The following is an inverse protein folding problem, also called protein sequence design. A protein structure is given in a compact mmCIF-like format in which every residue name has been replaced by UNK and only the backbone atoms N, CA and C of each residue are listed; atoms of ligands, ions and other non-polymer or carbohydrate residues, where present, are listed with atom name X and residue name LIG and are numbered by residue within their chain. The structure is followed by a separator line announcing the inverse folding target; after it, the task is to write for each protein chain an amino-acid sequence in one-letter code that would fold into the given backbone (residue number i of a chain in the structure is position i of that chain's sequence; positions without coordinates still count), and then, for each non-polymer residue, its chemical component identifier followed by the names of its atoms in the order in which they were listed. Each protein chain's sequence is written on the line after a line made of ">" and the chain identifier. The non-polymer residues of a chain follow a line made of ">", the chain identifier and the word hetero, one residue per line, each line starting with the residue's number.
data_IF_956697919469
#
_entry.id   IF_956697919469
#
_cell.length_a   1.000
_cell.length_b   1.000
_cell.length_c   1.000
_cell.angle_alpha   90.00
_cell.angle_beta   90.00
_cell.angle_gamma   90.00
#
_symmetry.space_group_name_H-M   'P 1'
#
loop_
_entity.id
_entity.type
_entity.pdbx_description
1 polymer ?
#
# COMPACT_ATOMS: atom_id res chain seq x y z
N UNK A 1 21.27 7.40 -38.68
CA UNK A 1 21.58 7.58 -37.87
C UNK A 1 21.95 7.07 -36.72
N UNK A 2 22.82 6.31 -35.79
CA UNK A 2 22.77 5.52 -35.53
C UNK A 2 22.23 5.47 -34.31
N UNK A 3 21.44 3.99 -33.39
CA UNK A 3 21.50 3.66 -32.45
C UNK A 3 22.18 3.51 -31.37
N UNK A 4 22.79 3.24 -31.75
CA UNK A 4 24.47 3.44 -30.82
C UNK A 4 24.39 4.56 -30.14
N UNK A 5 24.62 5.56 -30.81
CA UNK A 5 24.89 7.36 -30.36
C UNK A 5 23.39 8.02 -29.09
N UNK A 6 22.54 7.62 -30.02
CA UNK A 6 21.43 7.89 -28.85
C UNK A 6 21.28 7.00 -27.68
N UNK A 7 21.44 5.82 -27.33
CA UNK A 7 21.91 5.01 -26.31
C UNK A 7 23.06 5.58 -25.56
N UNK A 8 23.92 5.92 -25.89
CA UNK A 8 25.44 6.48 -25.19
C UNK A 8 25.03 7.75 -24.85
N UNK A 9 24.34 8.82 -25.46
CA UNK A 9 23.85 9.72 -24.85
C UNK A 9 23.27 9.93 -24.06
N UNK A 10 22.08 8.76 -23.95
CA UNK A 10 21.25 8.43 -22.67
C UNK A 10 21.98 8.24 -21.64
N UNK A 11 23.05 6.93 -21.51
CA UNK A 11 23.76 6.82 -20.62
C UNK A 11 24.72 7.66 -20.17
N UNK A 12 24.94 8.91 -20.56
CA UNK A 12 26.06 9.58 -20.43
C UNK A 12 25.18 10.78 -19.25
N UNK A 13 23.86 10.70 -19.83
CA UNK A 13 23.11 11.87 -19.25
C UNK A 13 23.11 11.05 -18.11
N UNK A 14 22.71 10.08 -17.82
CA UNK A 14 22.77 9.57 -16.48
C UNK A 14 23.47 9.22 -15.65
N UNK A 15 24.67 9.28 -15.56
CA UNK A 15 25.97 9.26 -15.51
C UNK A 15 26.56 10.63 -14.52
N UNK A 16 26.01 11.62 -15.70
CA UNK A 16 26.32 13.06 -15.27
C UNK A 16 25.26 13.79 -14.13
N UNK A 17 24.35 12.85 -14.00
CA UNK A 17 22.97 13.16 -13.03
C UNK A 17 23.48 12.49 -12.07
N UNK A 18 24.25 11.62 -12.17
CA UNK A 18 24.50 10.28 -10.59
C UNK A 18 25.13 10.75 -9.36
N UNK A 19 24.28 11.46 -8.52
CA UNK A 19 25.54 12.07 -6.87
C UNK A 19 26.82 10.15 -6.50
N UNK A 20 27.36 10.70 -7.03
CA UNK A 20 28.58 9.57 -6.76
C UNK A 20 29.16 9.34 -5.19
N UNK A 21 28.13 10.21 -4.63
CA UNK A 21 28.67 10.34 -2.75
C UNK A 21 27.20 9.73 -1.97
N UNK A 22 27.25 8.46 -1.95
CA UNK A 22 25.79 8.51 -0.55
C UNK A 22 26.15 8.79 0.47
N UNK A 23 24.83 9.47 0.58
CA UNK A 23 25.05 10.09 2.68
C UNK A 23 24.13 8.96 3.07
N UNK A 24 24.72 8.74 3.87
CA UNK A 24 23.60 7.43 5.06
C UNK A 24 23.32 7.98 6.25
N UNK A 25 21.95 7.64 6.66
CA UNK A 25 22.06 8.10 8.15
C UNK A 25 22.20 7.40 9.27
N UNK A 26 21.92 7.42 10.51
CA UNK A 26 22.32 5.92 11.18
C UNK A 26 20.94 6.08 12.46
N UNK A 27 20.44 5.40 12.89
CA UNK A 27 19.80 5.54 13.90
C UNK A 27 20.35 5.67 15.07
N UNK A 28 19.92 6.55 15.74
CA UNK A 28 20.21 7.33 17.14
C UNK A 28 19.34 6.73 17.99
N UNK A 29 18.11 6.68 18.45
CA UNK A 29 17.72 6.24 19.20
C UNK A 29 16.15 5.39 18.57
N UNK A 30 15.39 4.16 19.29
CA UNK A 30 13.98 3.04 19.03
C UNK A 30 13.82 3.23 19.99
N UNK A 31 12.47 3.64 20.33
CA UNK A 31 11.69 4.24 21.34
C UNK A 31 10.18 3.41 20.57
N UNK A 32 9.96 1.98 20.91
CA UNK A 32 8.81 1.08 20.98
C UNK A 32 8.88 1.42 19.52
N UNK A 33 7.72 1.58 18.81
CA UNK A 33 7.55 1.65 17.08
C UNK A 33 7.89 2.83 16.70
N UNK A 34 8.39 3.92 17.56
CA UNK A 34 9.21 4.88 16.70
C UNK A 34 10.86 4.89 16.49
N UNK A 35 11.19 4.97 15.84
CA UNK A 35 12.64 4.78 15.33
C UNK A 35 13.31 6.41 15.37
N UNK A 36 14.25 7.25 16.47
CA UNK A 36 14.65 8.07 16.05
C UNK A 36 15.92 8.15 14.99
N UNK A 37 16.37 8.82 13.71
CA UNK A 37 17.53 8.25 13.16
C UNK A 37 17.89 10.19 13.11
N UNK A 38 19.61 10.34 12.46
CA UNK A 38 19.99 11.15 11.58
C UNK A 38 20.10 11.13 10.66
N UNK A 39 19.62 11.54 9.59
CA UNK A 39 19.25 11.76 7.96
C UNK A 39 19.78 12.91 7.37
N UNK A 40 20.33 13.07 6.49
CA UNK A 40 20.79 14.52 6.03
C UNK A 40 19.67 14.82 5.01
N UNK A 41 18.96 14.30 4.29
CA UNK A 41 18.19 14.53 3.28
C UNK A 41 16.85 13.76 3.75
N UNK A 42 15.74 14.32 3.43
CA UNK A 42 14.35 13.45 3.50
C UNK A 42 13.07 14.45 4.03
N UNK A 43 12.21 14.27 3.12
CA UNK A 43 10.56 14.61 3.37
C UNK A 43 9.56 13.72 4.09
N UNK A 44 8.57 14.02 5.04
CA UNK A 44 7.26 13.60 5.16
C UNK A 44 6.70 12.23 4.02
N UNK A 45 6.59 11.04 4.62
CA UNK A 45 6.19 10.22 3.87
C UNK A 45 7.34 9.64 2.80
N UNK A 46 8.67 9.83 2.95
CA UNK A 46 9.91 9.33 2.42
C UNK A 46 9.98 8.23 3.29
N UNK A 47 10.27 6.80 1.78
CA UNK A 47 10.72 5.73 2.33
C UNK A 47 12.12 5.57 2.81
N UNK A 48 11.92 5.06 4.22
CA UNK A 48 14.36 4.41 4.28
C UNK A 48 14.26 3.05 4.18
N UNK A 49 15.41 2.38 3.90
CA UNK A 49 16.08 1.39 4.14
C UNK A 49 17.05 1.28 5.92
N UNK A 50 15.95 0.53 6.67
CA UNK A 50 17.39 0.47 7.99
C UNK A 50 17.67 -1.06 7.66
N UNK A 51 19.02 -1.34 7.88
CA UNK A 51 19.45 -2.17 7.99
C UNK A 51 19.83 -3.16 9.74
N UNK A 52 19.06 -4.07 9.25
CA UNK A 52 19.20 -4.81 10.44
C UNK A 52 20.51 -5.78 11.00
N UNK A 53 20.82 -5.89 12.52
CA UNK A 53 21.94 -6.79 12.60
C UNK A 53 22.22 -8.11 11.58
N UNK A 54 21.39 -8.40 11.61
CA UNK A 54 21.31 -9.57 10.21
C UNK A 54 21.73 -9.59 9.23
N UNK A 55 21.70 -8.22 8.24
CA UNK A 55 22.05 -7.95 6.93
C UNK A 55 20.74 -7.40 6.60
N UNK A 56 19.56 -8.11 6.58
CA UNK A 56 18.60 -7.61 5.76
C UNK A 56 18.00 -6.09 6.18
N UNK A 57 17.42 -5.61 5.54
CA UNK A 57 16.71 -4.64 5.50
C UNK A 57 15.28 -4.33 5.65
N UNK A 58 14.90 -3.23 6.64
CA UNK A 58 13.39 -3.35 6.97
C UNK A 58 13.11 -1.82 6.07
N UNK A 59 11.79 -1.73 5.23
CA UNK A 59 11.24 -0.02 5.41
C UNK A 59 10.85 0.39 6.25
N UNK A 60 11.38 1.85 6.25
CA UNK A 60 10.35 2.51 7.33
C UNK A 60 9.95 3.94 6.67
N UNK A 61 8.90 4.73 6.96
CA UNK A 61 8.90 5.89 6.96
C UNK A 61 8.47 7.08 7.57
N UNK A 62 9.34 7.94 6.70
CA UNK A 62 9.45 9.82 7.39
C UNK A 62 7.98 10.22 8.13
N UNK A 63 7.40 9.71 9.05
CA UNK A 63 6.32 10.26 9.89
C UNK A 63 6.33 11.55 10.82
N UNK A 64 7.87 11.97 10.69
CA UNK A 64 8.20 13.52 11.21
C UNK A 64 9.49 14.13 11.91
N UNK A 65 9.56 15.05 12.47
CA UNK A 65 11.10 15.49 12.71
C UNK A 65 10.68 16.11 14.40
N UNK A 66 12.00 15.91 14.78
CA UNK A 66 11.93 16.30 16.41
C UNK A 66 13.67 17.12 16.75
N UNK A 67 14.14 18.19 17.05
CA UNK A 67 14.76 18.42 17.70
C UNK A 67 16.37 17.85 16.21
N UNK A 68 15.99 18.33 14.89
CA UNK A 68 17.06 18.04 14.18
C UNK A 68 17.06 16.37 13.64
N UNK A 69 16.05 15.39 14.46
CA UNK A 69 16.27 14.28 13.97
C UNK A 69 14.99 13.59 13.39
N UNK A 70 15.31 12.94 12.01
CA UNK A 70 14.10 11.51 11.78
C UNK A 70 13.43 11.18 12.57
N UNK A 71 11.89 11.09 12.29
CA UNK A 71 11.73 10.08 13.26
C UNK A 71 10.58 8.91 12.03
N UNK A 72 11.32 7.73 12.47
CA UNK A 72 10.97 6.75 11.46
C UNK A 72 9.87 6.28 11.82
N UNK A 73 8.69 5.71 11.08
CA UNK A 73 7.78 4.57 11.44
C UNK A 73 8.18 3.45 10.76
N UNK A 74 8.59 2.28 11.41
CA UNK A 74 8.48 0.82 10.78
C UNK A 74 7.19 0.59 10.23
N UNK A 75 7.54 -0.51 8.81
CA UNK A 75 6.40 -0.89 8.01
C UNK A 75 6.52 -2.59 8.01
N UNK A 76 7.66 -3.02 9.27
CA UNK A 76 7.52 -4.18 9.44
C UNK A 76 8.00 -4.50 11.02
N UNK A 77 8.48 -5.82 11.44
CA UNK A 77 9.00 -6.22 12.78
C UNK A 77 9.86 -5.37 12.76
N UNK A 78 10.31 -4.55 14.03
CA UNK A 78 11.86 -3.53 14.24
C UNK A 78 12.91 -4.45 14.84
N UNK A 79 12.50 -5.83 15.02
CA UNK A 79 13.36 -6.80 15.86
C UNK A 79 15.11 -6.73 14.97
N UNK A 80 16.01 -6.63 15.93
CA UNK A 80 17.28 -6.74 15.30
C UNK A 80 17.70 -5.29 14.88
N UNK A 81 17.19 -3.74 15.16
CA UNK A 81 17.56 -2.53 14.62
C UNK A 81 17.85 -2.30 15.96
N UNK A 82 18.99 -1.29 15.88
CA UNK A 82 19.90 -0.96 16.82
C UNK A 82 20.64 0.50 16.87
N UNK A 83 21.00 1.14 17.87
CA UNK A 83 21.79 2.63 17.93
C UNK A 83 22.69 2.68 16.95
N UNK A 84 23.15 2.96 15.71
CA UNK A 84 24.42 3.11 15.13
C UNK A 84 23.49 1.81 13.83
N UNK A 85 22.31 1.64 13.48
CA UNK A 85 21.84 0.71 12.72
C UNK A 85 22.07 1.57 11.27
N UNK A 86 22.44 1.56 10.11
CA UNK A 86 22.50 2.53 8.97
C UNK A 86 20.77 2.44 8.28
N UNK A 87 20.92 3.55 7.86
CA UNK A 87 19.35 4.18 7.34
C UNK A 87 20.40 5.08 6.23
N UNK A 88 19.36 4.63 4.84
CA UNK A 88 19.28 4.96 3.80
C UNK A 88 17.83 5.63 3.04
N UNK A 89 18.08 6.80 2.18
CA UNK A 89 16.47 6.96 1.75
C UNK A 89 16.22 5.68 0.69
N UNK A 90 15.42 5.33 0.34
CA UNK A 90 14.56 4.55 -0.54
C UNK A 90 14.74 5.30 -2.31
N UNK A 91 15.20 4.76 -3.08
CA UNK A 91 15.73 5.94 -4.24
C UNK A 91 13.75 6.09 -5.11
N UNK A 92 12.80 5.04 -4.67
CA UNK A 92 11.76 5.16 -5.34
C UNK A 92 10.37 5.21 -3.54
N UNK A 93 9.74 5.83 -3.86
CA UNK A 93 8.46 6.12 -3.20
C UNK A 93 7.79 4.47 -2.91
N UNK A 94 7.19 4.26 -1.89
CA UNK A 94 6.28 3.41 -1.68
C UNK A 94 5.53 2.85 -2.64
N UNK A 95 5.53 1.61 -3.53
CA UNK A 95 4.85 1.38 -4.13
C UNK A 95 4.01 0.31 -4.22
N UNK A 96 3.10 -0.05 -4.65
CA UNK A 96 2.62 -1.63 -5.13
C UNK A 96 2.02 -2.31 -6.53
N UNK A 97 2.17 -3.51 -6.46
CA UNK A 97 1.86 -3.92 -7.68
C UNK A 97 0.39 -4.02 -7.66
N UNK A 98 0.17 -3.43 -8.97
CA UNK A 98 -1.24 -3.21 -9.88
C UNK A 98 -1.22 -4.01 -10.95
N UNK A 99 -2.75 -3.96 -11.10
CA UNK A 99 -3.73 -4.81 -12.88
C UNK A 99 -4.00 -6.11 -12.54
N UNK A 100 -4.15 -6.98 -13.70
CA UNK A 100 -5.23 -7.81 -13.96
C UNK A 100 -4.25 -9.54 -12.76
N UNK A 101 -3.29 -9.44 -12.66
CA UNK A 101 -2.64 -10.28 -11.93
C UNK A 101 -2.69 -10.81 -10.37
N UNK A 102 -3.88 -9.38 -9.63
CA UNK A 102 -4.39 -9.32 -8.36
C UNK A 102 -5.22 -10.04 -7.95
N UNK A 103 -5.94 -10.41 -9.26
CA UNK A 103 -7.44 -10.79 -9.36
C UNK A 103 -7.91 -12.12 -8.55
N UNK A 104 -8.14 -12.19 -7.96
CA UNK A 104 -7.91 -13.80 -6.94
C UNK A 104 -7.27 -13.65 -5.95
N UNK A 105 -6.09 -13.02 -5.57
CA UNK A 105 -4.99 -12.62 -4.58
C UNK A 105 -5.14 -12.61 -3.44
N UNK A 106 -4.56 -12.87 -2.13
CA UNK A 106 -4.74 -12.31 -0.95
C UNK A 106 -3.05 -11.61 -0.51
N UNK A 107 -3.05 -10.08 0.03
CA UNK A 107 -2.24 -9.55 -0.40
C UNK A 107 -1.80 -8.47 1.39
N UNK A 108 -1.14 -8.58 1.84
CA UNK A 108 -0.56 -8.13 3.19
C UNK A 108 -0.90 -6.46 2.73
N UNK A 109 -1.25 -5.49 3.56
CA UNK A 109 -0.71 -3.73 3.70
C UNK A 109 0.42 -3.51 3.19
N UNK A 110 1.18 -3.69 2.31
CA UNK A 110 2.36 -3.85 1.67
C UNK A 110 2.37 -4.18 0.51
N UNK A 111 1.18 -5.08 0.09
CA UNK A 111 0.94 -5.67 -1.28
C UNK A 111 1.70 -7.19 -1.50
N UNK A 112 2.63 -7.79 -0.43
CA UNK A 112 3.24 -8.93 -0.64
C UNK A 112 1.37 -10.12 -0.70
N UNK A 113 2.51 -11.25 -1.52
CA UNK A 113 0.94 -12.36 -1.76
C UNK A 113 1.20 -12.98 -0.11
N UNK A 114 -0.07 -13.13 0.46
CA UNK A 114 -0.44 -13.96 1.88
C UNK A 114 -0.76 -15.18 1.47
N UNK A 115 -1.56 -15.40 0.21
CA UNK A 115 -2.27 -16.76 -0.06
C UNK A 115 -1.43 -18.04 -0.37
N UNK A 116 -0.17 -18.25 -0.82
CA UNK A 116 0.44 -18.94 -1.08
C UNK A 116 0.89 -19.30 -2.39
N UNK A 117 0.02 -18.37 -2.90
CA UNK A 117 -0.05 -19.01 -4.69
C UNK A 117 1.46 -18.34 -5.37
N UNK A 118 2.51 -18.33 -5.07
CA UNK A 118 3.66 -17.64 -5.73
C UNK A 118 3.64 -16.10 -5.54
N UNK A 119 4.40 -15.68 -6.27
CA UNK A 119 4.77 -13.86 -6.76
C UNK A 119 3.36 -13.75 -7.47
N UNK A 120 3.12 -12.54 -7.59
CA UNK A 120 2.48 -11.44 -8.19
C UNK A 120 3.01 -11.55 -9.94
N UNK A 121 1.79 -11.74 -11.08
CA UNK A 121 2.17 -12.01 -12.05
C UNK A 121 1.91 -10.37 -12.90
N UNK A 122 2.14 -9.86 -12.63
CA UNK A 122 2.14 -8.22 -12.87
C UNK A 122 3.39 -7.61 -12.95
N UNK A 123 4.19 -6.60 -14.06
CA UNK A 123 5.10 -5.54 -13.72
C UNK A 123 4.77 -4.09 -13.56
N UNK A 124 3.80 -3.61 -13.30
CA UNK A 124 2.82 -2.29 -13.50
C UNK A 124 3.29 -2.07 -11.68
N UNK A 125 3.30 -0.99 -11.05
CA UNK A 125 4.02 -0.49 -10.20
C UNK A 125 3.15 0.80 -10.16
N UNK A 126 2.43 0.72 -8.99
CA UNK A 126 1.66 2.63 -9.13
C UNK A 126 1.68 2.69 -7.10
N UNK A 127 2.59 4.24 -6.99
CA UNK A 127 2.35 4.45 -5.47
C UNK A 127 1.65 4.72 -5.08
N UNK A 128 1.45 4.55 -3.83
CA UNK A 128 0.70 4.40 -2.75
C UNK A 128 0.43 5.66 -2.60
N UNK A 129 0.82 6.89 -2.24
CA UNK A 129 0.71 8.01 -2.15
C UNK A 129 0.01 8.57 -3.91
N UNK A 130 -0.97 8.92 -4.03
CA UNK A 130 -1.15 9.91 -5.14
C UNK A 130 -2.50 11.00 -4.80
N UNK A 131 -2.53 11.78 -6.05
CA UNK A 131 -3.61 13.20 -5.43
C UNK A 131 -4.78 12.27 -6.34
N UNK A 132 -6.17 12.73 -5.71
CA UNK A 132 -7.21 12.23 -6.13
C UNK A 132 -7.55 13.14 -7.40
N UNK A 133 -8.34 12.58 -7.84
CA UNK A 133 -8.89 13.48 -9.42
C UNK A 133 -9.58 14.36 -9.01
N UNK A 134 -9.74 15.76 -9.75
CA UNK A 134 -9.73 17.22 -9.54
C UNK A 134 -11.84 16.94 -9.45
N UNK A 135 -12.51 17.60 -8.49
CA UNK A 135 -13.70 17.09 -8.26
C UNK A 135 -14.34 17.79 -9.20
N UNK A 136 -14.20 18.51 -9.76
CA UNK A 136 -14.90 19.81 -11.21
C UNK A 136 -14.90 18.38 -12.42
N UNK A 137 -13.94 17.56 -12.47
CA UNK A 137 -13.73 16.52 -13.59
C UNK A 137 -14.43 14.79 -13.03
N UNK A 138 -15.14 15.02 -11.98
CA UNK A 138 -15.88 13.80 -11.22
C UNK A 138 -17.36 13.84 -12.14
N UNK A 139 -17.58 12.46 -12.57
CA UNK A 139 -18.79 12.42 -13.33
C UNK A 139 -19.63 12.30 -12.42
N UNK A 140 -21.24 12.80 -12.54
CA UNK A 140 -22.57 12.95 -11.79
C UNK A 140 -22.49 11.59 -11.65
N UNK A 141 -22.99 10.84 -10.54
CA UNK A 141 -24.00 9.53 -10.37
C UNK A 141 -25.33 9.54 -11.22
N UNK A 142 -25.00 8.90 -12.40
CA UNK A 142 -26.30 8.54 -12.97
C UNK A 142 -26.77 7.21 -13.14
N UNK A 143 -26.08 5.85 -13.15
CA UNK A 143 -26.50 4.74 -13.28
C UNK A 143 -26.08 4.00 -11.37
N UNK A 144 -27.45 3.27 -11.65
CA UNK A 144 -27.39 2.07 -10.98
C UNK A 144 -26.61 1.45 -10.46
N UNK A 145 -25.90 1.06 -9.19
CA UNK A 145 -25.01 0.08 -8.75
C UNK A 145 -26.00 -1.51 -8.32
N UNK A 146 -26.15 -2.33 -9.26
CA UNK A 146 -26.93 -3.68 -8.70
C UNK A 146 -25.82 -3.83 -7.32
N UNK A 147 -26.14 -4.52 -6.15
CA UNK A 147 -25.66 -4.91 -5.28
C UNK A 147 -26.01 -6.41 -4.97
N UNK A 148 -27.09 -6.49 -5.79
CA UNK A 148 -27.49 -8.24 -5.33
C UNK A 148 -28.65 -8.11 -3.92
N UNK A 149 -28.24 -7.22 -3.36
CA UNK A 149 -29.44 -7.11 -2.17
C UNK A 149 -30.76 -6.80 -2.12
N UNK A 150 -31.62 -7.28 -2.66
CA UNK A 150 -33.25 -6.16 -2.69
C UNK A 150 -33.73 -5.71 -1.92
N UNK A 151 -33.11 -5.41 -0.54
CA UNK A 151 -33.40 -4.21 0.43
C UNK A 151 -32.80 -3.08 0.10
N UNK A 152 -31.34 -3.11 -0.36
CA UNK A 152 -30.55 -2.47 -0.61
C UNK A 152 -31.00 -1.81 -2.38
N UNK A 153 -31.02 -2.49 -3.23
CA UNK A 153 -31.64 -2.16 -4.68
C UNK A 153 -32.67 -1.65 -4.77
N UNK A 154 -34.01 -1.80 -3.77
CA UNK A 154 -34.93 -1.47 -4.08
C UNK A 154 -35.36 -0.67 -2.92
N UNK A 155 -34.99 -0.32 -1.97
CA UNK A 155 -35.41 0.89 -0.95
C UNK A 155 -34.08 1.84 -0.89
N UNK A 156 -32.83 1.34 -0.91
CA UNK A 156 -31.54 2.39 -0.76
C UNK A 156 -30.67 2.57 -2.17
N UNK A 157 -30.93 2.76 -2.97
CA UNK A 157 -30.78 1.96 -4.61
C UNK A 157 -29.08 3.12 -4.64
N UNK A 158 -28.50 2.40 -4.72
CA UNK A 158 -26.90 2.89 -5.05
C UNK A 158 -26.70 2.95 -6.43
N UNK A 159 -25.53 4.13 -6.15
CA UNK A 159 -25.32 4.67 -7.77
C UNK A 159 -23.59 4.72 -8.26
N UNK A 160 -23.13 3.95 -9.40
CA UNK A 160 -21.63 3.86 -9.57
C UNK A 160 -20.99 5.36 -9.44
N UNK A 161 -20.12 5.19 -8.10
CA UNK A 161 -19.57 6.05 -7.98
C UNK A 161 -19.62 6.87 -6.83
N UNK A 162 -20.66 5.68 -6.00
CA UNK A 162 -21.22 6.68 -4.66
C UNK A 162 -20.15 6.11 -3.87
N UNK A 163 -20.03 6.97 -2.61
CA UNK A 163 -19.52 6.34 -1.63
C UNK A 163 -20.60 6.14 -0.04
N UNK A 164 -20.68 5.02 0.73
CA UNK A 164 -21.31 4.82 1.35
C UNK A 164 -20.67 4.49 2.68
N UNK A 165 -21.44 4.36 3.96
CA UNK A 165 -20.93 3.53 4.61
C UNK A 165 -21.99 3.21 5.38
N UNK A 166 -21.37 1.18 6.22
CA UNK A 166 -22.42 0.32 6.55
C UNK A 166 -21.88 0.48 8.20
N UNK A 167 -23.00 1.11 8.72
CA UNK A 167 -22.87 1.21 10.07
C UNK A 167 -23.28 -0.08 10.81
N UNK A 168 -22.57 -0.40 11.57
CA UNK A 168 -23.53 -1.70 12.10
C UNK A 168 -22.81 -2.42 13.81
N UNK A 169 -22.99 -2.71 14.71
CA UNK A 169 -22.37 -3.44 15.95
C UNK A 169 -21.92 -5.10 15.63
N UNK A 170 -21.79 -5.34 16.27
CA UNK A 170 -20.60 -6.80 16.03
C UNK A 170 -22.58 -8.08 16.57
N UNK A 171 -21.78 -8.58 15.29
CA UNK A 171 -23.07 -9.99 15.22
C UNK A 171 -24.15 -9.49 14.43
N UNK A 172 -24.51 -8.91 14.18
CA UNK A 172 -25.74 -7.94 12.99
C UNK A 172 -25.54 -8.34 12.20
N UNK A 173 -24.48 -9.36 11.29
CA UNK A 173 -24.28 -10.02 10.44
C UNK A 173 -23.65 -8.92 9.03
N UNK A 174 -22.92 -7.82 9.34
CA UNK A 174 -21.89 -6.71 8.68
C UNK A 174 -21.40 -8.09 7.78
N UNK A 175 -20.55 -8.56 7.42
CA UNK A 175 -19.66 -9.78 7.49
C UNK A 175 -20.40 -10.29 6.30
N UNK A 176 -21.38 -10.72 6.41
CA UNK A 176 -22.32 -11.43 5.51
C UNK A 176 -22.90 -10.80 4.49
N UNK A 177 -23.32 -9.79 4.80
CA UNK A 177 -23.64 -8.04 4.07
C UNK A 177 -23.27 -8.27 3.16
N UNK A 178 -21.62 -7.81 3.81
CA UNK A 178 -20.56 -7.62 2.53
C UNK A 178 -20.04 -8.77 2.17
N UNK A 179 -20.04 -10.24 2.23
CA UNK A 179 -20.14 -10.89 1.15
C UNK A 179 -21.46 -11.29 0.07
N UNK A 180 -22.55 -10.91 0.80
CA UNK A 180 -23.58 -10.89 -0.27
C UNK A 180 -23.40 -9.71 -1.75
N UNK A 181 -22.93 -8.70 -0.90
CA UNK A 181 -22.65 -7.59 -2.03
C UNK A 181 -21.42 -8.41 -2.85
N UNK A 182 -19.88 -8.78 -2.59
CA UNK A 182 -19.12 -9.06 -3.18
C UNK A 182 -19.37 -9.96 -3.98
N UNK A 183 -20.18 -11.03 -3.45
CA UNK A 183 -20.80 -12.12 -4.69
C UNK A 183 -21.79 -11.61 -5.70
N UNK A 184 -22.37 -10.83 -5.50
CA UNK A 184 -23.87 -10.82 -6.57
C UNK A 184 -23.72 -9.25 -6.88
N UNK A 185 -22.89 -8.20 -6.72
CA UNK A 185 -22.87 -6.74 -7.15
C UNK A 185 -22.67 -7.19 -8.60
N UNK A 186 -22.88 -5.97 -9.57
CA UNK A 186 -22.87 -6.15 -11.20
C UNK A 186 -21.42 -5.74 -11.38
N UNK A 187 -20.70 -4.95 -10.29
CA UNK A 187 -19.41 -4.72 -10.78
C UNK A 187 -18.36 -5.70 -11.19
N UNK A 188 -17.34 -4.71 -12.12
CA UNK A 188 -16.13 -5.71 -12.76
C UNK A 188 -15.11 -6.42 -11.86
N UNK A 189 -14.64 -5.74 -10.62
CA UNK A 189 -14.28 -6.06 -10.32
C UNK A 189 -14.56 -5.28 -8.49
N UNK A 190 -14.34 -6.16 -7.75
CA UNK A 190 -14.49 -6.09 -6.28
C UNK A 190 -13.05 -5.98 -5.68
N UNK A 191 -12.58 -5.05 -4.77
CA UNK A 191 -11.12 -4.88 -4.22
C UNK A 191 -11.96 -4.80 -2.50
N UNK A 192 -11.45 -5.87 -1.74
CA UNK A 192 -11.67 -5.97 -0.38
C UNK A 192 -10.95 -5.62 0.83
N UNK A 193 -10.89 -4.54 1.52
CA UNK A 193 -9.61 -4.86 2.63
C UNK A 193 -10.28 -4.73 3.85
N UNK A 194 -9.62 -5.65 4.68
CA UNK A 194 -9.64 -5.70 6.14
C UNK A 194 -9.06 -6.00 6.84
N UNK A 195 -9.34 -4.19 7.54
CA UNK A 195 -8.07 -3.73 8.05
C UNK A 195 -9.00 -3.60 9.86
N UNK A 196 -7.65 -3.89 10.57
CA UNK A 196 -7.41 -4.67 12.13
C UNK A 196 -8.74 -5.56 12.46
N UNK A 197 -8.88 -6.37 11.46
CA UNK A 197 -9.69 -7.42 11.77
C UNK A 197 -9.07 -8.72 12.28
N UNK A 198 -9.97 -9.44 13.15
CA UNK A 198 -8.70 -11.07 13.91
C UNK A 198 -8.22 -11.82 12.27
N UNK A 199 -7.33 -12.50 12.52
CA UNK A 199 -6.73 -13.34 11.96
C UNK A 199 -7.96 -14.59 11.33
N UNK A 200 -8.86 -14.62 12.41
CA UNK A 200 -9.41 -16.16 12.13
C UNK A 200 -11.05 -15.42 11.63
N UNK A 201 -11.28 -14.33 12.01
CA UNK A 201 -12.35 -13.53 11.33
C UNK A 201 -11.80 -13.28 9.80
N UNK A 202 -10.58 -12.86 9.21
CA UNK A 202 -10.28 -12.77 8.03
C UNK A 202 -10.18 -14.12 7.09
N UNK A 203 -9.73 -15.46 8.14
CA UNK A 203 -9.87 -16.55 7.42
C UNK A 203 -11.82 -16.78 7.06
N UNK A 204 -12.04 -16.89 8.18
CA UNK A 204 -14.05 -17.16 7.81
C UNK A 204 -14.37 -15.93 7.11
N UNK A 205 -14.39 -15.12 6.81
CA UNK A 205 -14.97 -14.27 5.82
C UNK A 205 -14.12 -14.64 4.31
N UNK A 206 -13.21 -14.91 4.14
CA UNK A 206 -13.00 -15.48 3.03
C UNK A 206 -12.97 -17.01 1.89
N UNK A 207 -13.14 -17.86 3.38
CA UNK A 207 -13.85 -19.61 3.40
C UNK A 207 -15.20 -19.54 3.45
N UNK A 208 -15.80 -18.84 4.08
CA UNK A 208 -17.62 -18.65 4.60
C UNK A 208 -18.05 -17.69 3.16
N UNK A 209 -17.56 -16.41 3.38
CA UNK A 209 -18.21 -15.53 3.05
C UNK A 209 -18.37 -15.09 1.54
N UNK A 210 -16.55 -15.41 1.05
CA UNK A 210 -16.29 -15.12 -0.08
C UNK A 210 -16.44 -16.53 -0.93
N UNK A 211 -16.46 -17.54 -0.47
CA UNK A 211 -15.98 -18.95 -0.73
C UNK A 211 -14.67 -19.34 -1.91
N UNK A 212 -14.08 -18.72 -1.41
CA UNK A 212 -12.89 -19.11 -1.67
C UNK A 212 -11.58 -19.40 -1.01
#
# INVERSE_FOLDING_TARGET
>A
MNNLTTRLAHYSKSLSAMDSIQVDGRVTQVIGMVIEASLPKGTLGDICNIMRRSGASIRAEIVGFKRGKVLLMPLADTLGIFPGSRVTLSPTPLTVATGDGLLGRILDGLGNPIDGKGPLKTTHQTPVHNTPPNPLQRRRIKEPLATGVRAVDGLLTLGKGQRVGIFAGSGVGKSVLMGMMARYTTADINVIALIGERGREVRDFIETNLKE
#
